data_IF_251992465694
#
_entry.id   IF_251992465694
#
_cell.length_a   1.000
_cell.length_b   1.000
_cell.length_c   1.000
_cell.angle_alpha   90.00
_cell.angle_beta   90.00
_cell.angle_gamma   90.00
#
_symmetry.space_group_name_H-M   'P 1'
#
loop_
_entity.id
_entity.type
_entity.pdbx_description
1 polymer ?
#
# COMPACT_ATOMS: atom_id res chain seq x y z
N UNK A 1 -6.56 7.83 8.12
CA UNK A 1 -7.65 8.31 6.76
C UNK A 1 -8.32 9.74 6.93
N UNK A 2 -7.91 10.33 8.35
CA UNK A 2 -7.90 11.39 8.75
C UNK A 2 -7.27 12.19 7.93
N UNK A 3 -5.67 12.21 8.36
CA UNK A 3 -4.60 12.99 8.06
C UNK A 3 -4.57 13.11 6.25
N UNK A 4 -5.19 11.85 5.33
CA UNK A 4 -5.20 11.85 3.74
C UNK A 4 -6.62 12.80 3.54
N UNK A 5 -7.62 12.85 4.23
CA UNK A 5 -8.76 14.17 4.06
C UNK A 5 -7.70 15.15 3.91
N UNK A 6 -7.71 15.39 5.31
CA UNK A 6 -6.52 17.28 5.51
C UNK A 6 -5.47 17.57 4.35
N UNK A 7 -4.87 16.72 4.08
CA UNK A 7 -4.10 16.59 3.14
C UNK A 7 -4.38 17.03 1.44
N UNK A 8 -5.06 16.26 1.07
CA UNK A 8 -6.23 16.48 -0.15
C UNK A 8 -6.45 17.56 0.20
N UNK A 9 -7.30 17.46 0.46
CA UNK A 9 -7.79 19.29 0.84
C UNK A 9 -7.44 20.46 1.03
N UNK A 10 -5.79 20.48 1.61
CA UNK A 10 -5.25 21.42 1.75
C UNK A 10 -4.20 21.69 0.61
N UNK A 11 -4.07 20.49 -0.40
CA UNK A 11 -3.58 20.40 -1.65
C UNK A 11 -4.52 20.88 -3.06
N UNK A 12 -5.76 20.54 -3.14
CA UNK A 12 -6.85 20.84 -3.49
C UNK A 12 -7.27 22.73 -2.99
N UNK A 13 -7.48 22.93 -2.50
CA UNK A 13 -7.09 24.80 -2.34
C UNK A 13 -5.90 25.02 -2.63
N UNK A 14 -4.69 25.45 -2.42
CA UNK A 14 -3.54 25.35 -3.12
C UNK A 14 -3.69 25.94 -4.74
N UNK A 15 -4.02 23.91 -5.06
CA UNK A 15 -4.30 24.39 -6.83
C UNK A 15 -5.27 25.63 -7.17
N UNK A 16 -6.36 25.68 -6.58
CA UNK A 16 -7.15 26.73 -7.15
C UNK A 16 -6.98 27.95 -6.45
N UNK A 17 -6.04 28.44 -5.26
CA UNK A 17 -5.39 29.41 -5.61
C UNK A 17 -4.44 30.10 -6.53
N UNK A 18 -3.66 28.62 -7.01
CA UNK A 18 -2.54 28.83 -8.15
C UNK A 18 -3.37 29.46 -9.26
N UNK A 19 -4.21 28.71 -9.18
CA UNK A 19 -5.31 29.01 -10.88
C UNK A 19 -5.56 30.71 -10.62
N UNK A 20 -6.12 31.12 -9.89
CA UNK A 20 -6.44 32.14 -9.62
C UNK A 20 -5.74 33.52 -9.51
N UNK A 21 -4.33 33.03 -9.21
CA UNK A 21 -3.07 33.93 -9.37
C UNK A 21 -2.41 34.03 -10.45
N UNK A 22 -2.58 33.28 -11.50
CA UNK A 22 -2.25 32.77 -12.78
C UNK A 22 -0.73 32.01 -12.99
N UNK A 23 -0.68 31.39 -11.50
CA UNK A 23 0.11 30.15 -11.71
C UNK A 23 -0.13 28.91 -12.23
N UNK A 24 -0.12 28.53 -13.56
CA UNK A 24 -0.86 27.74 -14.09
C UNK A 24 0.02 26.59 -13.88
N UNK A 25 1.10 26.73 -14.39
CA UNK A 25 2.36 25.36 -13.94
C UNK A 25 2.26 25.02 -12.26
N UNK A 26 2.09 25.86 -11.54
CA UNK A 26 2.38 25.53 -10.10
C UNK A 26 0.77 24.32 -9.66
N UNK A 27 -0.26 25.03 -10.48
CA UNK A 27 -1.79 24.63 -10.32
C UNK A 27 -1.75 23.28 -10.73
N UNK A 28 -0.72 22.73 -11.69
CA UNK A 28 -0.88 21.87 -12.84
C UNK A 28 0.10 20.72 -11.38
N UNK A 29 1.19 20.83 -11.06
CA UNK A 29 2.06 20.59 -10.12
C UNK A 29 1.15 20.00 -8.38
N UNK A 30 0.01 20.72 -8.05
CA UNK A 30 -0.83 20.51 -6.94
C UNK A 30 -2.07 19.76 -7.40
N UNK A 31 -2.38 19.52 -8.56
CA UNK A 31 -3.53 18.47 -8.88
C UNK A 31 -2.75 16.62 -9.42
N UNK A 32 -1.65 17.45 -9.96
CA UNK A 32 -0.90 16.08 -9.91
C UNK A 32 -0.46 15.22 -8.68
N UNK A 33 -0.12 16.04 -7.81
CA UNK A 33 0.35 15.68 -6.04
C UNK A 33 -1.16 15.37 -5.47
N UNK A 34 -2.03 15.87 -5.51
CA UNK A 34 -3.77 15.37 -5.25
C UNK A 34 -4.38 14.42 -5.39
N UNK A 35 -3.99 13.87 -7.25
CA UNK A 35 -4.19 12.71 -7.82
C UNK A 35 -3.27 11.45 -7.09
N UNK A 36 -1.61 11.69 -6.82
CA UNK A 36 -1.25 10.83 -6.25
C UNK A 36 -1.47 10.21 -4.49
N UNK A 37 -1.38 11.35 -4.06
CA UNK A 37 -2.32 11.53 -2.83
C UNK A 37 -3.37 10.64 -2.69
N UNK A 38 -4.77 10.07 -3.39
CA UNK A 38 -5.77 9.76 -3.70
C UNK A 38 -5.00 8.34 -3.76
N UNK A 39 -4.19 7.90 -4.53
CA UNK A 39 -3.55 6.49 -5.00
C UNK A 39 -2.95 5.66 -3.58
N UNK A 40 -2.05 6.89 -2.72
CA UNK A 40 -1.31 6.59 -1.61
C UNK A 40 -2.63 6.15 -0.47
N UNK A 41 -3.79 6.74 -0.29
CA UNK A 41 -4.90 6.71 0.19
C UNK A 41 -5.30 5.10 0.31
N UNK A 42 -6.22 5.16 -1.33
CA UNK A 42 -6.23 3.92 -1.49
C UNK A 42 -6.15 3.17 -0.78
N UNK A 43 -4.31 2.63 -1.24
CA UNK A 43 -3.31 1.52 -0.93
C UNK A 43 -3.18 1.78 0.89
N UNK A 44 -3.38 2.69 1.75
CA UNK A 44 -3.65 2.33 2.99
C UNK A 44 -5.12 2.20 3.52
N UNK A 45 -5.89 2.18 2.71
CA UNK A 45 -7.35 1.65 2.90
C UNK A 45 -7.40 0.03 2.90
N UNK A 46 -7.24 -0.15 1.73
CA UNK A 46 -6.48 -1.92 1.46
C UNK A 46 -5.44 -2.57 2.67
N UNK A 47 -4.55 -1.76 2.53
CA UNK A 47 -3.89 -2.29 3.75
C UNK A 47 -4.43 -1.95 5.42
N UNK A 48 -5.13 -1.40 5.66
CA UNK A 48 -6.06 -1.66 6.85
C UNK A 48 -7.00 -2.57 6.82
N UNK A 49 -7.92 -2.51 5.60
CA UNK A 49 -8.79 -3.56 5.39
C UNK A 49 -8.07 -5.32 5.80
N UNK A 50 -6.52 -5.65 5.47
CA UNK A 50 -6.13 -6.85 5.42
C UNK A 50 -6.09 -6.95 7.07
N UNK A 51 -5.06 -5.62 7.47
CA UNK A 51 -4.70 -6.09 9.01
C UNK A 51 -6.18 -6.69 9.98
N UNK A 52 -7.44 -5.30 9.86
CA UNK A 52 -9.04 -5.63 10.66
C UNK A 52 -9.30 -7.32 10.17
N UNK A 53 -8.93 -7.74 8.86
CA UNK A 53 -9.68 -8.72 8.30
C UNK A 53 -8.70 -10.08 8.87
N UNK A 54 -7.53 -9.99 9.45
CA UNK A 54 -6.95 -11.18 9.36
C UNK A 54 -6.36 -11.62 8.23
N UNK A 55 -6.01 -10.93 7.18
CA UNK A 55 -5.47 -11.28 5.77
C UNK A 55 -4.25 -10.64 5.50
N UNK A 56 -3.22 -10.42 6.71
CA UNK A 56 -1.62 -9.73 6.55
C UNK A 56 -1.16 -11.36 5.80
N UNK A 57 -1.24 -12.58 6.50
CA UNK A 57 -0.78 -13.59 6.49
C UNK A 57 -1.44 -14.69 6.24
N UNK A 58 -2.80 -14.75 5.40
CA UNK A 58 -3.49 -15.65 4.98
C UNK A 58 -4.92 -14.91 4.25
N UNK A 59 -4.74 -15.67 3.50
CA UNK A 59 -6.24 -15.67 2.48
C UNK A 59 -7.16 -16.71 2.21
N UNK A 60 -8.18 -16.69 1.83
CA UNK A 60 -9.39 -17.24 1.47
C UNK A 60 -8.90 -18.45 0.48
N UNK A 61 -8.37 -17.83 -0.77
CA UNK A 61 -7.70 -19.27 -1.56
C UNK A 61 -6.16 -19.40 -0.83
N UNK A 62 -5.60 -20.43 -2.11
CA UNK A 62 -3.94 -20.55 -2.17
C UNK A 62 -3.17 -19.33 -3.04
N UNK A 63 -2.40 -18.93 -2.46
CA UNK A 63 -1.43 -18.19 -2.48
C UNK A 63 -0.10 -19.06 -2.17
N UNK A 64 0.74 -17.67 -3.34
CA UNK A 64 2.16 -18.02 -3.31
C UNK A 64 3.07 -16.91 -2.42
N UNK A 65 3.53 -17.95 -0.91
CA UNK A 65 4.21 -16.69 0.02
C UNK A 65 5.69 -17.15 0.19
N UNK A 66 6.11 -15.82 -0.26
CA UNK A 66 8.05 -16.07 -0.45
C UNK A 66 8.27 -15.80 1.17
N UNK A 67 9.60 -16.07 2.06
CA UNK A 67 10.50 -15.59 3.03
C UNK A 67 10.91 -14.54 2.70
N UNK A 68 10.78 -13.58 2.82
CA UNK A 68 11.79 -12.03 2.43
C UNK A 68 13.30 -12.30 3.17
N UNK A 69 13.17 -13.18 4.10
CA UNK A 69 14.51 -13.91 3.92
C UNK A 69 15.67 -14.48 3.52
N UNK A 70 15.09 -16.04 3.47
CA UNK A 70 15.93 -16.79 2.49
C UNK A 70 15.27 -16.92 1.12
N UNK A 71 13.98 -16.61 1.17
CA UNK A 71 13.23 -16.71 -0.30
C UNK A 71 12.54 -17.99 -0.80
N UNK A 72 12.48 -18.90 0.70
CA UNK A 72 11.52 -20.49 0.54
C UNK A 72 9.90 -19.80 -0.10
N UNK A 73 9.34 -20.48 -0.96
CA UNK A 73 8.17 -20.39 -1.65
C UNK A 73 7.59 -21.66 -0.44
N UNK A 74 6.29 -21.07 -0.66
CA UNK A 74 5.22 -21.92 0.30
C UNK A 74 3.93 -21.47 -0.52
N UNK A 75 3.21 -22.57 -0.69
CA UNK A 75 1.65 -22.54 -1.69
C UNK A 75 0.69 -22.64 -0.31
N UNK A 76 -0.42 -22.15 -0.28
CA UNK A 76 -1.32 -22.50 0.82
C UNK A 76 -2.17 -21.30 0.96
N UNK A 77 -3.44 -21.33 1.79
CA UNK A 77 -3.96 -20.24 2.00
C UNK A 77 -3.74 -19.33 3.33
N UNK A 78 -1.95 -19.65 3.74
CA UNK A 78 -1.49 -19.00 5.04
C UNK A 78 -0.09 -18.97 4.75
N UNK A 79 0.70 -17.90 5.55
CA UNK A 79 2.06 -18.55 5.40
C UNK A 79 2.59 -19.02 6.39
N UNK A 80 3.50 -19.69 6.84
CA UNK A 80 3.92 -20.43 7.57
C UNK A 80 4.25 -20.11 8.82
N UNK A 81 4.01 -20.34 10.20
CA UNK A 81 4.44 -19.79 11.41
C UNK A 81 5.57 -19.34 11.50
N UNK A 82 6.83 -20.09 11.02
CA UNK A 82 7.96 -20.60 10.81
C UNK A 82 8.07 -21.21 9.47
N UNK A 83 9.31 -20.13 8.76
CA UNK A 83 10.11 -20.83 7.78
C UNK A 83 10.63 -22.03 8.10
N UNK A 84 10.50 -22.73 7.42
CA UNK A 84 11.08 -24.47 7.66
C UNK A 84 12.58 -24.37 6.82
N UNK A 85 13.05 -23.33 6.12
CA UNK A 85 14.08 -23.33 5.77
C UNK A 85 15.31 -22.34 6.47
N UNK A 86 15.05 -21.45 6.79
CA UNK A 86 15.71 -20.35 7.60
C UNK A 86 15.27 -19.89 9.50
N UNK A 87 14.05 -20.55 9.68
CA UNK A 87 13.65 -20.62 11.13
C UNK A 87 13.08 -19.26 11.24
N UNK A 88 12.93 -18.39 10.25
CA UNK A 88 12.48 -17.01 10.90
C UNK A 88 11.44 -16.46 10.89
N UNK A 89 10.12 -15.98 11.97
CA UNK A 89 8.86 -16.07 11.88
C UNK A 89 8.14 -15.64 10.66
N UNK A 90 6.74 -16.25 10.77
CA UNK A 90 5.73 -15.40 9.97
C UNK A 90 5.55 -14.04 9.34
N UNK A 91 6.16 -13.20 10.21
CA UNK A 91 6.07 -11.96 9.80
C UNK A 91 7.43 -11.45 8.62
N UNK A 92 8.13 -12.26 8.28
CA UNK A 92 9.22 -12.63 6.90
C UNK A 92 8.11 -12.67 5.34
N UNK A 93 7.38 -12.85 6.09
CA UNK A 93 6.50 -13.80 4.48
C UNK A 93 5.55 -12.61 4.15
N UNK A 94 5.70 -12.85 3.18
CA UNK A 94 4.81 -12.07 1.69
C UNK A 94 4.70 -12.69 0.36
N UNK A 95 3.04 -12.26 0.14
CA UNK A 95 2.80 -12.83 -1.13
C UNK A 95 3.48 -12.60 -1.97
N UNK A 96 4.13 -13.29 -3.06
CA UNK A 96 5.42 -12.94 -3.90
C UNK A 96 4.34 -12.76 -5.15
N UNK A 97 4.97 -11.54 -5.75
CA UNK A 97 5.20 -10.80 -6.55
C UNK A 97 6.21 -10.92 -7.93
N UNK A 98 5.71 -11.08 -9.13
CA UNK A 98 6.63 -11.76 -9.94
C UNK A 98 6.28 -10.09 -11.37
N UNK A 99 7.13 -9.28 -10.65
CA UNK A 99 6.34 -7.73 -11.61
C UNK A 99 7.82 -8.00 -13.30
N UNK A 100 8.54 -8.62 -13.06
CA UNK A 100 9.51 -8.48 -14.26
C UNK A 100 9.22 -9.49 -15.62
#
# INVERSE_FOLDING_TARGET
>A
LTLWVIISSHTRSRDFLAKEEGFDHIAFLFEGVAAIEKEHEERYRKLLANVEGGLVFSRDGDMIWKCGNCGHIHVGKAAPEVCPTCAHPQSYFEIHAENY
#
